data_IF_943850956772
#
_entry.id   IF_943850956772
#
_cell.length_a   1.000
_cell.length_b   1.000
_cell.length_c   1.000
_cell.angle_alpha   90.00
_cell.angle_beta   90.00
_cell.angle_gamma   90.00
#
_symmetry.space_group_name_H-M   'P 1'
#
loop_
_entity.id
_entity.type
_entity.pdbx_description
1 polymer ?
#
# COMPACT_ATOMS: atom_id res chain seq x y z
N UNK A 1 -4.27 -15.86 -11.03
CA UNK A 1 -3.55 -14.73 -10.96
C UNK A 1 -2.21 -14.56 -12.51
N UNK A 2 -1.50 -15.26 -12.45
CA UNK A 2 -0.21 -16.11 -13.21
C UNK A 2 -0.44 -16.36 -14.42
N UNK A 3 -1.23 -17.23 -14.85
CA UNK A 3 -1.70 -17.69 -15.83
C UNK A 3 -2.73 -16.68 -16.35
N UNK A 4 -3.81 -16.13 -15.84
CA UNK A 4 -4.78 -14.93 -16.17
C UNK A 4 -4.10 -13.72 -16.79
N UNK A 5 -3.41 -13.27 -15.86
CA UNK A 5 -2.59 -12.01 -15.98
C UNK A 5 -1.60 -11.84 -17.29
N UNK A 6 -0.88 -13.31 -17.61
CA UNK A 6 0.52 -13.28 -18.06
C UNK A 6 1.58 -12.51 -18.04
N UNK A 7 2.26 -11.77 -17.10
CA UNK A 7 2.98 -10.45 -16.57
C UNK A 7 4.34 -10.76 -16.99
N UNK A 8 4.15 -9.98 -18.08
CA UNK A 8 6.38 -9.94 -18.35
C UNK A 8 7.00 -10.00 -17.31
N UNK A 9 6.53 -9.27 -16.25
CA UNK A 9 7.51 -9.01 -15.38
C UNK A 9 6.97 -9.29 -13.86
N UNK A 10 7.33 -10.07 -12.47
CA UNK A 10 6.79 -10.14 -11.27
C UNK A 10 8.01 -10.21 -10.37
N UNK A 11 7.58 -9.29 -9.34
CA UNK A 11 8.72 -9.34 -8.15
C UNK A 11 7.37 -9.68 -6.55
N UNK A 12 8.17 -10.23 -5.87
CA UNK A 12 7.37 -10.16 -4.40
C UNK A 12 7.95 -9.55 -3.70
N UNK A 13 7.56 -8.09 -2.70
CA UNK A 13 8.47 -7.37 -1.30
C UNK A 13 8.48 -8.34 -0.26
N UNK A 14 8.98 -7.82 1.00
CA UNK A 14 9.00 -8.83 2.22
C UNK A 14 9.36 -7.67 3.10
N UNK A 15 8.52 -7.26 3.91
CA UNK A 15 9.41 -6.96 5.13
C UNK A 15 10.53 -7.47 5.55
N UNK A 16 11.50 -6.69 6.32
CA UNK A 16 12.74 -7.46 6.67
C UNK A 16 12.45 -7.61 8.00
N UNK A 17 13.67 -8.54 8.88
CA UNK A 17 13.36 -8.88 9.67
C UNK A 17 14.31 -7.57 10.60
N UNK A 18 13.95 -6.77 11.55
CA UNK A 18 14.18 -5.43 12.16
C UNK A 18 13.90 -4.35 12.48
N UNK A 19 14.05 -3.15 12.91
CA UNK A 19 14.06 -1.71 12.72
C UNK A 19 13.59 -1.62 11.34
N UNK A 20 12.94 -0.46 11.03
CA UNK A 20 12.93 0.35 9.51
C UNK A 20 13.44 2.01 9.71
N UNK A 21 13.63 2.51 8.63
CA UNK A 21 13.85 4.06 9.33
C UNK A 21 13.00 4.37 9.82
N UNK A 22 11.16 4.45 9.77
CA UNK A 22 10.57 4.76 10.71
C UNK A 22 10.53 4.44 11.93
N UNK A 23 10.69 3.76 12.33
CA UNK A 23 10.86 3.53 13.90
C UNK A 23 11.97 4.27 14.30
N UNK A 24 13.08 4.32 13.74
CA UNK A 24 14.35 5.38 13.74
C UNK A 24 13.70 6.91 13.91
N UNK A 25 13.19 7.05 13.17
CA UNK A 25 12.33 8.73 13.33
C UNK A 25 10.89 8.70 14.54
N UNK A 26 10.61 7.49 14.75
CA UNK A 26 9.12 7.88 15.69
C UNK A 26 9.01 6.48 16.22
N UNK A 27 9.63 6.59 17.51
CA UNK A 27 9.84 5.33 18.19
C UNK A 27 8.54 4.82 18.69
N UNK A 28 7.47 5.20 19.06
CA UNK A 28 5.91 4.77 19.28
C UNK A 28 5.45 4.01 17.18
N UNK A 29 5.76 4.46 16.39
CA UNK A 29 5.72 3.50 14.85
C UNK A 29 5.38 2.02 15.21
N UNK A 30 4.35 1.72 15.29
CA UNK A 30 3.59 0.24 15.46
C UNK A 30 3.97 -0.40 16.29
N UNK A 31 4.22 0.75 17.86
CA UNK A 31 4.83 -0.26 19.12
C UNK A 31 2.96 -0.76 19.65
N UNK A 32 2.16 -0.55 18.91
CA UNK A 32 0.98 -1.36 19.66
C UNK A 32 0.64 -2.63 18.98
N UNK A 33 1.46 -2.65 17.67
CA UNK A 33 0.99 -3.82 17.01
C UNK A 33 1.66 -5.41 17.80
N UNK A 34 0.94 -6.02 17.57
CA UNK A 34 1.02 -7.44 18.52
C UNK A 34 1.87 -8.40 17.44
N UNK A 35 2.86 -9.45 18.24
CA UNK A 35 3.84 -10.18 17.48
C UNK A 35 2.81 -11.10 16.19
N UNK A 36 3.52 -11.01 15.56
CA UNK A 36 3.56 -12.21 14.25
C UNK A 36 3.00 -13.54 14.84
N UNK A 37 2.16 -13.95 14.42
CA UNK A 37 1.55 -15.25 15.14
C UNK A 37 2.42 -15.96 14.94
N UNK A 38 2.93 -17.17 15.60
CA UNK A 38 3.86 -18.06 15.11
C UNK A 38 4.11 -18.82 14.15
N UNK A 39 2.53 -19.61 13.64
CA UNK A 39 2.74 -20.39 12.49
C UNK A 39 2.69 -19.59 11.29
N UNK A 40 2.38 -18.06 11.73
CA UNK A 40 2.35 -17.01 10.28
C UNK A 40 4.10 -17.34 9.99
N UNK A 41 4.87 -17.12 11.17
CA UNK A 41 6.54 -17.02 10.91
C UNK A 41 7.13 -17.86 10.70
N UNK A 42 7.00 -19.12 11.21
CA UNK A 42 7.21 -20.49 10.86
C UNK A 42 6.71 -20.87 9.21
N UNK A 43 5.90 -19.93 8.43
CA UNK A 43 5.41 -20.40 7.29
C UNK A 43 5.69 -19.56 6.18
N UNK A 44 6.48 -18.45 6.76
CA UNK A 44 7.12 -17.65 5.66
C UNK A 44 8.65 -17.91 4.59
N UNK A 45 9.51 -19.03 5.56
CA UNK A 45 10.31 -19.45 4.85
C UNK A 45 10.03 -20.48 3.97
N UNK A 46 8.93 -21.37 3.97
CA UNK A 46 8.06 -22.16 3.15
C UNK A 46 7.79 -21.09 2.28
N UNK A 47 7.23 -20.32 2.13
CA UNK A 47 6.44 -19.34 1.29
C UNK A 47 7.48 -18.83 0.09
N UNK A 48 9.18 -17.98 0.98
CA UNK A 48 9.93 -17.84 0.08
C UNK A 48 10.47 -18.94 -0.83
N UNK A 49 10.55 -20.00 -0.15
CA UNK A 49 11.50 -21.39 -1.07
C UNK A 49 9.87 -21.78 -2.13
N UNK A 50 8.80 -21.91 -2.11
CA UNK A 50 8.00 -21.67 -3.11
C UNK A 50 8.10 -20.81 -4.47
N UNK A 51 8.00 -19.45 -3.64
CA UNK A 51 8.32 -18.39 -4.89
C UNK A 51 9.64 -18.45 -5.28
N UNK A 52 10.28 -19.04 -4.87
CA UNK A 52 12.07 -19.25 -5.19
C UNK A 52 11.94 -20.85 -6.32
N UNK A 53 11.05 -21.44 -5.99
CA UNK A 53 10.56 -22.56 -6.83
C UNK A 53 10.15 -22.14 -8.11
N UNK A 54 9.31 -21.19 -8.28
CA UNK A 54 8.98 -20.40 -9.49
C UNK A 54 9.64 -19.37 -10.37
N UNK A 55 10.94 -19.05 -9.91
CA UNK A 55 11.86 -18.49 -10.01
C UNK A 55 11.82 -16.63 -9.96
N UNK A 56 10.47 -16.33 -9.01
CA UNK A 56 10.11 -15.33 -9.06
C UNK A 56 11.09 -14.66 -7.96
N UNK A 57 11.52 -13.14 -8.26
CA UNK A 57 12.37 -12.44 -7.25
C UNK A 57 11.82 -11.95 -6.38
N UNK A 58 12.85 -12.05 -4.99
CA UNK A 58 12.31 -11.77 -3.78
C UNK A 58 13.13 -10.71 -3.40
N UNK A 59 11.93 -9.51 -2.53
CA UNK A 59 12.61 -7.95 -2.56
C UNK A 59 12.49 -8.16 -1.06
N UNK A 60 13.66 -7.74 -0.27
CA UNK A 60 13.53 -7.50 0.91
C UNK A 60 15.01 -6.72 1.22
N UNK A 61 14.77 -5.83 1.45
CA UNK A 61 15.65 -4.62 2.06
C UNK A 61 15.99 -4.25 3.17
N UNK A 62 16.83 -4.31 4.12
CA UNK A 62 17.26 -4.02 5.03
C UNK A 62 16.58 -2.55 5.68
N UNK A 63 16.26 -2.16 6.70
CA UNK A 63 15.98 -0.89 7.04
C UNK A 63 14.56 -0.33 5.90
N UNK A 64 14.41 -1.12 5.29
CA UNK A 64 12.92 -0.35 4.29
C UNK A 64 11.65 -1.49 4.79
N UNK A 65 10.31 -0.80 4.74
CA UNK A 65 9.51 -1.67 4.23
C UNK A 65 9.24 -2.12 2.86
N UNK A 66 8.54 -3.31 2.75
CA UNK A 66 7.73 -3.87 1.53
C UNK A 66 7.56 -2.61 0.59
N UNK A 67 6.60 -1.79 1.33
CA UNK A 67 5.92 -0.77 0.86
C UNK A 67 6.95 0.32 0.18
N UNK A 68 7.81 0.48 0.36
CA UNK A 68 9.01 1.62 0.14
C UNK A 68 9.31 0.73 -0.82
N UNK A 69 9.85 -0.12 -1.47
CA UNK A 69 10.25 -1.19 -2.21
C UNK A 69 9.35 -1.27 -3.18
N UNK A 70 8.08 -1.60 -3.02
CA UNK A 70 7.19 -1.89 -4.28
C UNK A 70 6.29 0.08 -4.78
N UNK A 71 6.38 0.79 -3.83
CA UNK A 71 6.28 2.38 -4.52
C UNK A 71 7.46 2.70 -5.27
N UNK A 72 8.75 2.67 -4.45
CA UNK A 72 10.26 2.85 -5.48
C UNK A 72 10.09 2.06 -7.05
N UNK A 73 10.17 0.37 -7.00
CA UNK A 73 9.99 0.10 -8.20
C UNK A 73 8.65 0.25 -9.21
N UNK A 74 7.51 0.58 -8.49
CA UNK A 74 6.34 0.61 -9.47
C UNK A 74 6.69 2.36 -9.79
N UNK A 75 7.08 3.09 -9.05
CA UNK A 75 7.47 4.27 -9.51
C UNK A 75 8.31 4.77 -11.24
N UNK A 76 9.03 4.08 -10.65
CA UNK A 76 10.56 3.96 -11.65
C UNK A 76 10.16 3.37 -12.81
N UNK A 77 8.94 1.82 -12.84
CA UNK A 77 8.66 1.80 -13.94
C UNK A 77 7.87 2.41 -14.77
N UNK A 78 6.80 2.96 -13.77
CA UNK A 78 5.87 3.78 -14.69
C UNK A 78 6.65 4.85 -15.17
N UNK A 79 7.16 5.62 -14.90
CA UNK A 79 8.18 6.64 -15.39
C UNK A 79 8.88 6.06 -16.63
N UNK A 80 9.31 4.88 -16.80
CA UNK A 80 9.46 4.05 -18.04
C UNK A 80 8.26 3.76 -19.11
N UNK A 81 7.33 3.81 -18.93
CA UNK A 81 6.01 3.48 -19.65
C UNK A 81 5.75 2.06 -19.35
N UNK A 82 6.10 1.54 -18.38
CA UNK A 82 5.49 0.25 -18.23
C UNK A 82 4.56 0.01 -17.44
N UNK A 83 3.77 -0.04 -17.85
CA UNK A 83 2.38 -0.67 -17.16
C UNK A 83 2.51 -1.73 -15.65
N UNK A 84 2.42 -1.41 -14.63
CA UNK A 84 3.18 -1.59 -13.83
C UNK A 84 1.51 -1.63 -12.28
N UNK A 85 1.25 -2.81 -11.91
CA UNK A 85 -0.20 -3.43 -11.26
C UNK A 85 0.52 -3.56 -9.96
N UNK A 86 0.26 -3.27 -8.97
CA UNK A 86 0.89 -3.18 -7.40
C UNK A 86 -0.61 -3.92 -6.74
N UNK A 87 0.30 -5.20 -6.43
CA UNK A 87 -1.13 -6.13 -5.83
C UNK A 87 -1.17 -5.81 -4.40
N UNK A 88 -1.90 -5.03 -3.85
CA UNK A 88 -2.50 -4.93 -2.47
C UNK A 88 -3.76 -4.67 -2.05
N UNK A 89 -4.15 -4.83 -0.91
CA UNK A 89 -5.59 -3.96 -0.52
C UNK A 89 -5.22 -2.82 0.18
N UNK A 90 -4.00 -2.52 0.39
CA UNK A 90 -3.71 -1.30 1.41
C UNK A 90 -3.97 0.25 0.72
N UNK A 91 -4.88 0.96 1.32
CA UNK A 91 -4.92 2.24 0.87
C UNK A 91 -4.34 3.02 0.32
N UNK A 92 -3.72 3.31 1.48
CA UNK A 92 -2.01 4.05 1.08
C UNK A 92 -1.56 3.88 -0.17
N UNK A 93 -1.35 3.10 -1.17
CA UNK A 93 -0.54 2.64 -2.32
C UNK A 93 -1.41 4.06 -3.25
N UNK A 94 -3.01 4.33 -2.85
CA UNK A 94 -3.50 5.17 -3.99
C UNK A 94 -3.00 6.43 -4.34
N UNK A 95 -1.82 6.64 -3.54
CA UNK A 95 -0.80 8.11 -3.51
C UNK A 95 0.04 7.94 -5.02
N UNK A 96 0.38 6.95 -5.01
CA UNK A 96 1.05 6.22 -6.23
C UNK A 96 0.67 5.63 -7.65
N UNK A 97 -0.42 5.76 -7.49
CA UNK A 97 -1.60 5.74 -9.38
C UNK A 97 -1.32 7.07 -9.92
N UNK A 98 -0.94 6.25 -11.05
CA UNK A 98 -0.42 7.20 -12.28
C UNK A 98 -1.07 6.68 -13.64
N UNK A 99 -0.41 7.33 -14.58
CA UNK A 99 -0.75 7.00 -15.91
C UNK A 99 -0.16 5.60 -16.31
N UNK A 100 0.63 4.83 -15.27
CA UNK A 100 1.44 3.53 -15.69
C UNK A 100 1.25 2.67 -14.31
N UNK A 101 0.95 3.23 -13.12
CA UNK A 101 0.88 2.82 -12.14
C UNK A 101 -0.40 2.46 -11.70
N UNK A 102 -1.10 1.58 -11.36
CA UNK A 102 -2.15 0.73 -10.97
C UNK A 102 -2.59 0.10 -9.72
N UNK A 103 -3.41 -0.12 -8.52
CA UNK A 103 -3.66 -0.98 -7.81
C UNK A 103 -4.39 -2.22 -8.46
N UNK A 104 -3.66 -2.99 -7.81
CA UNK A 104 -4.19 -4.44 -8.35
C UNK A 104 -5.15 -5.13 -7.01
N UNK A 105 -6.15 -5.37 -6.41
CA UNK A 105 -6.76 -5.27 -5.09
C UNK A 105 -7.78 -6.56 -5.19
N UNK A 106 -8.01 -7.14 -4.59
CA UNK A 106 -9.11 -8.26 -4.00
C UNK A 106 -10.07 -7.59 -4.28
N UNK A 107 -11.43 -7.81 -4.49
CA UNK A 107 -12.42 -7.33 -4.65
C UNK A 107 -13.48 -7.75 -2.88
N UNK A 108 -13.81 -7.36 -2.08
CA UNK A 108 -14.50 -7.99 -1.25
C UNK A 108 -16.00 -8.67 -1.78
N UNK A 109 -15.82 -9.99 -1.02
CA UNK A 109 -17.25 -10.96 -1.03
C UNK A 109 -16.93 -11.38 -2.49
N UNK A 110 -16.05 -11.10 -2.97
CA UNK A 110 -15.85 -12.11 -4.59
C UNK A 110 -14.82 -12.83 -5.13
N UNK A 111 -14.55 -13.59 -5.81
CA UNK A 111 -13.11 -14.16 -6.25
C UNK A 111 -12.29 -13.30 -7.31
N UNK A 112 -13.20 -12.34 -7.82
CA UNK A 112 -12.39 -11.29 -8.45
C UNK A 112 -11.67 -10.34 -8.15
N UNK A 113 -10.81 -9.40 -9.06
CA UNK A 113 -10.17 -8.46 -8.95
C UNK A 113 -10.30 -7.52 -8.92
N UNK A 114 -10.16 -5.99 -8.74
CA UNK A 114 -10.37 -4.96 -8.68
C UNK A 114 -8.92 -3.79 -9.67
N UNK A 115 -8.97 -3.67 -10.63
CA UNK A 115 -7.64 -2.02 -11.38
C UNK A 115 -8.52 -0.95 -10.72
N UNK A 116 -7.44 -0.23 -9.84
CA UNK A 116 -7.65 1.06 -9.61
C UNK A 116 -6.54 1.85 -10.57
N UNK A 117 -7.33 3.22 -11.40
CA UNK A 117 -6.15 3.94 -11.93
C UNK A 117 -6.63 5.01 -11.26
N UNK A 118 -6.24 6.18 -11.73
CA UNK A 118 -6.44 7.73 -11.51
C UNK A 118 -7.77 8.14 -11.20
N UNK A 119 -9.07 7.85 -11.89
CA UNK A 119 -10.25 8.19 -11.72
C UNK A 119 -11.03 6.98 -10.60
N UNK A 120 -10.27 5.93 -10.64
CA UNK A 120 -11.12 5.06 -9.55
C UNK A 120 -10.41 5.36 -8.42
N UNK A 121 -9.56 5.95 -8.03
CA UNK A 121 -8.39 6.54 -6.64
C UNK A 121 -9.33 7.79 -6.34
N UNK A 122 -9.47 8.68 -7.34
CA UNK A 122 -10.15 10.18 -6.95
C UNK A 122 -11.84 9.94 -6.48
N UNK A 123 -12.25 8.82 -7.02
CA UNK A 123 -13.56 8.57 -7.14
C UNK A 123 -13.58 8.17 -5.24
N UNK A 124 -13.33 7.48 -5.17
CA UNK A 124 -13.28 6.63 -4.34
C UNK A 124 -12.77 7.18 -2.91
N UNK A 125 -11.69 8.34 -2.95
CA UNK A 125 -11.31 9.39 -1.65
C UNK A 125 -11.88 10.96 -1.92
N UNK A 126 -12.84 11.01 -2.83
CA UNK A 126 -13.18 12.47 -3.10
C UNK A 126 -12.07 13.23 -3.27
N UNK A 127 -11.19 13.24 -4.27
CA UNK A 127 -10.18 13.59 -4.36
C UNK A 127 -9.77 14.53 -5.68
N UNK A 128 -9.00 15.35 -6.15
CA UNK A 128 -8.78 15.90 -7.40
C UNK A 128 -7.47 15.00 -8.10
N UNK A 129 -6.62 14.86 -7.25
CA UNK A 129 -5.27 13.84 -7.70
C UNK A 129 -5.00 13.13 -6.81
N UNK A 130 -4.29 11.70 -6.84
CA UNK A 130 -3.88 10.59 -5.87
C UNK A 130 -3.01 10.99 -5.62
N UNK A 131 -1.79 11.98 -5.63
CA UNK A 131 -1.15 12.54 -4.60
C UNK A 131 -1.94 13.46 -3.07
N UNK A 132 -3.33 13.67 -3.44
CA UNK A 132 -3.95 14.46 -2.25
C UNK A 132 -4.38 12.78 -1.45
N UNK A 133 -3.82 11.35 -1.25
CA UNK A 133 -3.60 10.70 -0.49
C UNK A 133 -2.75 10.47 1.11
N UNK A 134 -2.00 11.56 0.35
CA UNK A 134 -0.81 12.00 1.55
C UNK A 134 -1.87 12.69 2.71
N UNK A 135 -2.03 14.01 1.91
CA UNK A 135 -2.66 15.18 2.62
C UNK A 135 -4.16 14.67 3.52
N UNK A 136 -4.65 13.86 2.99
CA UNK A 136 -5.55 13.09 3.50
C UNK A 136 -5.28 11.96 4.29
N UNK A 137 -4.17 11.64 4.29
CA UNK A 137 -3.74 10.41 5.28
C UNK A 137 -3.25 11.59 6.30
N UNK A 138 -2.33 12.04 6.25
CA UNK A 138 -1.98 13.19 7.30
C UNK A 138 -2.99 13.74 7.92
N UNK A 139 -3.58 14.27 7.62
CA UNK A 139 -4.82 14.62 8.06
C UNK A 139 -5.72 13.61 9.34
N UNK A 140 -5.81 12.26 8.93
CA UNK A 140 -6.95 11.11 9.33
C UNK A 140 -5.67 10.52 10.35
N UNK A 141 -4.11 10.60 10.25
CA UNK A 141 -3.35 9.81 11.02
C UNK A 141 -3.93 7.94 10.57
N UNK A 142 -3.20 7.34 11.10
CA UNK A 142 -2.95 5.88 10.85
C UNK A 142 -3.20 5.14 12.48
N UNK A 143 -4.17 4.63 12.83
CA UNK A 143 -4.04 4.07 14.26
C UNK A 143 -3.44 2.22 14.10
N UNK A 144 -3.41 1.95 12.87
CA UNK A 144 -2.74 0.72 12.61
C UNK A 144 -1.01 1.09 12.67
N UNK A 145 -0.85 1.84 12.49
CA UNK A 145 0.52 2.29 12.50
C UNK A 145 1.23 3.04 13.47
N UNK A 146 -0.07 3.45 14.62
CA UNK A 146 -0.01 4.52 15.41
C UNK A 146 0.52 5.53 15.39
N UNK A 147 0.09 6.33 14.26
CA UNK A 147 -0.10 7.80 13.64
C UNK A 147 -0.57 8.60 14.14
N UNK A 148 -0.78 9.33 15.14
CA UNK A 148 -2.17 10.67 15.41
C UNK A 148 -2.26 10.82 13.84
N UNK A 149 -3.38 11.60 13.86
CA UNK A 149 -4.15 12.18 13.08
C UNK A 149 -4.64 13.70 13.83
N UNK A 150 -5.14 15.05 13.30
CA UNK A 150 -5.17 15.86 13.25
C UNK A 150 -6.45 15.60 14.23
N UNK A 151 -6.56 16.47 15.52
CA UNK A 151 -7.51 16.03 16.34
C UNK A 151 -8.96 17.19 15.79
N UNK A 152 -10.03 16.09 15.97
CA UNK A 152 -11.03 16.30 15.29
C UNK A 152 -11.60 16.71 14.00
N UNK A 153 -9.98 15.88 12.87
CA UNK A 153 -10.02 15.63 11.80
C UNK A 153 -10.42 14.22 11.54
N UNK A 154 -12.01 13.64 11.14
CA UNK A 154 -11.86 11.82 10.92
C UNK A 154 -12.10 12.15 9.43
N UNK A 155 -12.62 11.11 9.24
CA UNK A 155 -12.85 9.94 8.09
C UNK A 155 -13.96 10.54 7.56
N UNK A 156 -15.02 10.77 8.97
CA UNK A 156 -16.51 11.42 8.21
C UNK A 156 -16.36 13.20 8.35
N UNK A 157 -15.72 13.78 9.14
CA UNK A 157 -15.51 15.50 8.53
C UNK A 157 -14.75 15.77 7.01
N UNK A 158 -13.97 15.14 6.44
CA UNK A 158 -13.62 15.35 5.12
C UNK A 158 -14.79 15.15 4.24
N UNK A 159 -15.85 14.60 4.47
CA UNK A 159 -16.83 13.95 3.30
C UNK A 159 -17.97 15.44 4.13
N UNK A 160 -17.90 15.85 4.89
CA UNK A 160 -18.83 16.85 5.53
C UNK A 160 -18.83 17.42 4.64
N UNK A 161 -19.96 18.91 4.27
CA UNK A 161 -19.63 20.04 3.47
C UNK A 161 -19.55 21.26 5.43
N UNK A 162 -18.24 21.92 4.80
CA UNK A 162 -17.93 23.10 5.96
C UNK A 162 -19.03 23.62 6.18
N UNK A 163 -19.60 24.15 7.61
CA UNK A 163 -20.25 24.76 8.07
C UNK A 163 -20.66 26.56 7.15
N UNK A 164 -19.51 26.39 6.30
CA UNK A 164 -19.66 27.87 5.89
C UNK A 164 -20.61 27.96 4.07
N UNK A 165 -20.51 26.44 3.65
CA UNK A 165 -21.24 26.14 2.10
C UNK A 165 -22.52 25.64 2.74
N UNK A 166 -23.58 26.29 4.33
CA UNK A 166 -24.65 26.21 4.56
C UNK A 166 -25.35 27.05 4.46
N UNK A 167 -24.89 28.56 3.45
CA UNK A 167 -25.48 29.53 3.88
C UNK A 167 -25.91 30.03 2.61
#
# INVERSE_FOLDING_TARGET
>A
MLRKENPTHIGIAFDPSGPTFRHEAYEAYKAQREETPEAIRQSVPVIKDIIRAYHIPILEIAGYEADDVIGTLATEAGKRGINTYMMTPDKDYGQLVGEHVFMYRPKYGDKDFEVMGVEEVKAKFDIQSPLQVIDMLGLMGDTADNIPGCPGVGCLLYTSPSPRDCS
#
